data_IF_800773884971
#
_entry.id   IF_800773884971
#
_cell.length_a   1.000
_cell.length_b   1.000
_cell.length_c   1.000
_cell.angle_alpha   90.00
_cell.angle_beta   90.00
_cell.angle_gamma   90.00
#
_symmetry.space_group_name_H-M   'P 1'
#
loop_
_entity.id
_entity.type
_entity.pdbx_description
1 polymer ?
#
# COMPACT_ATOMS: atom_id res chain seq x y z
N UNK A 1 18.68 2.65 -12.07
CA UNK A 1 17.48 3.88 -12.10
C UNK A 1 15.85 3.85 -13.44
N UNK A 2 16.20 3.33 -14.40
CA UNK A 2 15.74 3.37 -15.16
C UNK A 2 14.24 2.24 -15.37
N UNK A 3 14.33 1.40 -14.34
CA UNK A 3 13.64 0.52 -13.76
C UNK A 3 12.11 1.06 -13.20
N UNK A 4 12.59 1.92 -11.95
CA UNK A 4 11.80 2.15 -11.11
C UNK A 4 11.17 3.27 -11.81
N UNK A 5 11.41 3.89 -12.62
CA UNK A 5 10.91 5.33 -12.82
C UNK A 5 9.87 4.62 -13.97
N UNK A 6 10.06 3.52 -14.83
CA UNK A 6 9.16 2.74 -15.52
C UNK A 6 8.36 2.33 -14.96
N UNK A 7 8.68 1.68 -13.69
CA UNK A 7 7.47 0.94 -12.68
C UNK A 7 6.73 1.83 -12.04
N UNK A 8 6.50 3.51 -11.95
CA UNK A 8 6.23 4.47 -11.34
C UNK A 8 4.72 5.50 -12.89
N UNK A 9 5.30 5.15 -13.92
CA UNK A 9 4.43 5.74 -15.15
C UNK A 9 3.73 4.11 -15.01
N UNK A 10 3.92 3.09 -14.63
CA UNK A 10 2.71 1.68 -14.90
C UNK A 10 2.03 1.91 -13.82
N UNK A 11 2.37 2.47 -12.38
CA UNK A 11 1.42 2.52 -11.77
C UNK A 11 0.57 3.39 -11.84
N UNK A 12 1.07 4.82 -12.49
CA UNK A 12 0.11 5.78 -12.74
C UNK A 12 -0.93 5.36 -13.72
N UNK A 13 -0.37 4.66 -14.53
CA UNK A 13 -0.94 4.17 -15.95
C UNK A 13 -2.25 3.09 -15.58
N UNK A 14 -2.06 2.30 -14.18
CA UNK A 14 -2.72 1.27 -13.76
C UNK A 14 -2.40 0.05 -14.82
N UNK A 15 -1.10 -0.52 -15.36
CA UNK A 15 -0.84 -1.28 -15.84
C UNK A 15 0.44 -2.09 -15.82
N UNK A 16 0.81 -1.70 -14.06
CA UNK A 16 1.88 -2.36 -12.76
C UNK A 16 0.99 -3.94 -12.96
N UNK A 17 1.88 -5.13 -13.26
CA UNK A 17 1.03 -6.48 -13.10
C UNK A 17 1.04 -7.03 -11.47
N UNK A 18 2.09 -5.77 -10.08
CA UNK A 18 1.92 -6.22 -9.22
C UNK A 18 2.60 -5.22 -8.70
N UNK A 19 1.59 -4.31 -7.84
CA UNK A 19 1.38 -3.22 -7.30
C UNK A 19 2.25 -3.21 -6.04
N UNK A 20 2.17 -4.02 -4.89
CA UNK A 20 2.67 -4.38 -3.78
C UNK A 20 4.21 -4.28 -3.90
N UNK A 21 4.95 -4.46 -5.22
CA UNK A 21 6.17 -4.49 -5.49
C UNK A 21 7.13 -3.10 -4.86
N UNK A 22 5.87 -1.76 -5.96
CA UNK A 22 6.06 -0.62 -5.82
C UNK A 22 5.24 0.40 -4.53
N UNK A 23 4.59 0.06 -4.31
CA UNK A 23 3.44 0.78 -3.09
C UNK A 23 3.55 0.23 -1.71
N UNK A 24 3.35 0.90 -0.71
CA UNK A 24 3.67 0.35 0.71
C UNK A 24 4.89 0.03 1.22
N UNK A 25 4.99 -0.19 2.75
CA UNK A 25 6.12 -0.47 3.21
C UNK A 25 7.36 -1.40 2.28
N UNK A 26 8.70 -0.53 2.47
CA UNK A 26 9.40 -1.34 1.39
C UNK A 26 10.93 -1.64 2.72
N UNK A 27 11.00 -2.59 3.42
CA UNK A 27 12.26 -2.71 3.97
C UNK A 27 13.74 -2.90 3.48
N UNK A 28 14.98 -2.03 3.36
CA UNK A 28 16.00 -2.41 2.79
C UNK A 28 16.88 -2.50 4.03
N UNK A 29 18.03 -3.08 4.10
CA UNK A 29 19.52 -2.91 4.90
C UNK A 29 19.72 -1.49 5.21
N UNK A 30 19.25 -1.28 6.23
CA UNK A 30 19.22 0.16 6.37
C UNK A 30 18.52 1.01 5.59
N UNK A 31 17.23 1.14 4.90
CA UNK A 31 16.38 2.03 4.72
C UNK A 31 15.26 1.75 4.97
N UNK A 32 14.33 1.82 5.35
CA UNK A 32 12.77 1.76 5.54
C UNK A 32 11.74 2.69 3.90
N UNK A 33 11.60 2.29 3.38
CA UNK A 33 10.68 3.25 2.08
C UNK A 33 9.27 3.05 1.80
N UNK A 34 8.63 4.07 2.14
CA UNK A 34 7.03 3.88 1.99
C UNK A 34 6.84 4.73 0.41
N UNK A 35 5.73 4.16 -0.03
CA UNK A 35 5.76 4.40 -1.50
C UNK A 35 3.68 4.58 -1.60
N UNK A 36 3.13 5.82 -1.84
CA UNK A 36 1.72 5.77 -1.98
C UNK A 36 1.69 6.33 -3.46
N UNK A 37 0.63 5.84 -3.52
CA UNK A 37 -0.35 6.86 -5.05
C UNK A 37 -1.52 7.52 -4.44
N UNK A 38 -1.53 8.21 -4.39
CA UNK A 38 -2.58 9.20 -4.14
C UNK A 38 -2.76 10.35 -5.24
N UNK A 39 -3.42 10.37 -6.23
CA UNK A 39 -3.66 11.24 -7.23
C UNK A 39 -4.36 12.27 -7.16
N UNK A 40 -5.21 12.44 -6.12
CA UNK A 40 -5.61 13.86 -5.75
C UNK A 40 -5.25 14.71 -4.84
N UNK A 41 -4.13 14.10 -4.30
CA UNK A 41 -3.34 14.49 -2.92
C UNK A 41 -2.37 16.06 -3.42
N UNK A 42 -2.19 16.84 -2.87
CA UNK A 42 -1.29 18.08 -3.17
C UNK A 42 -0.36 17.55 -2.55
N UNK A 43 -0.69 17.05 -1.18
CA UNK A 43 0.44 16.54 -0.22
C UNK A 43 0.24 15.61 0.39
N UNK A 44 1.42 14.59 1.29
CA UNK A 44 1.08 13.41 1.83
C UNK A 44 1.76 13.38 2.76
N UNK A 45 1.28 12.72 3.96
CA UNK A 45 2.86 12.63 5.35
C UNK A 45 2.60 11.32 5.79
N UNK A 46 3.68 10.74 6.27
CA UNK A 46 3.27 9.79 6.95
C UNK A 46 2.83 9.85 8.37
N UNK A 47 2.11 9.40 9.28
CA UNK A 47 1.83 10.10 10.62
C UNK A 47 1.82 8.77 11.37
N UNK A 48 1.94 8.77 12.62
CA UNK A 48 1.83 7.38 13.65
C UNK A 48 0.11 7.16 14.17
N UNK A 49 0.19 6.02 14.93
CA UNK A 49 -1.70 5.78 15.34
C UNK A 49 -1.83 7.36 16.21
N UNK A 50 -1.12 8.11 17.08
CA UNK A 50 -1.67 8.87 17.34
C UNK A 50 -1.62 10.15 17.01
N UNK A 51 -1.27 10.65 15.08
CA UNK A 51 -1.28 11.61 14.16
C UNK A 51 -0.82 12.38 14.28
N UNK A 52 0.46 12.43 15.19
CA UNK A 52 1.70 13.12 14.85
C UNK A 52 2.88 12.72 13.61
N UNK A 53 3.03 13.52 13.11
CA UNK A 53 4.20 13.61 12.21
C UNK A 53 5.22 12.71 11.98
N UNK A 54 5.33 11.72 11.19
CA UNK A 54 6.82 10.98 10.90
C UNK A 54 7.55 11.66 10.20
N UNK A 55 7.43 11.72 8.84
CA UNK A 55 7.71 12.27 7.92
C UNK A 55 6.78 12.95 6.91
N UNK A 56 7.16 13.74 6.23
CA UNK A 56 6.60 14.50 5.05
C UNK A 56 7.02 13.68 3.34
N UNK A 57 6.16 13.33 2.83
CA UNK A 57 6.15 12.60 1.71
C UNK A 57 6.30 13.01 0.22
N UNK A 58 8.02 13.04 -0.69
CA UNK A 58 8.33 13.42 -1.20
C UNK A 58 7.73 13.09 -2.97
N UNK A 59 6.83 14.12 -3.78
CA UNK A 59 6.34 13.60 -4.86
C UNK A 59 7.49 13.03 -5.63
N UNK A 60 7.46 11.81 -6.03
CA UNK A 60 7.98 11.63 -7.01
C UNK A 60 8.19 10.85 -8.48
N UNK A 61 6.52 11.33 -8.79
CA UNK A 61 6.34 11.40 -9.74
C UNK A 61 4.54 12.75 -9.90
N UNK A 62 4.51 13.44 -11.26
CA UNK A 62 3.42 14.19 -11.15
C UNK A 62 1.89 13.94 -11.39
N UNK A 63 1.57 12.62 -11.36
CA UNK A 63 0.21 11.89 -11.21
C UNK A 63 0.03 11.47 -10.22
N UNK A 64 0.88 12.01 -8.57
CA UNK A 64 0.54 11.60 -7.27
C UNK A 64 1.15 10.13 -6.63
N UNK A 65 2.21 10.32 -7.20
CA UNK A 65 3.40 9.00 -6.32
C UNK A 65 4.35 10.01 -5.48
N UNK A 66 3.99 9.52 -4.69
CA UNK A 66 4.85 10.18 -3.25
C UNK A 66 5.96 8.78 -2.58
N UNK A 67 6.94 8.87 -1.52
CA UNK A 67 7.73 8.93 -1.40
C UNK A 67 8.10 9.37 -0.11
N UNK A 68 7.97 8.04 1.36
CA UNK A 68 8.90 8.51 2.43
C UNK A 68 10.18 7.65 2.53
N UNK A 69 11.13 8.39 3.29
CA UNK A 69 12.17 7.64 3.69
C UNK A 69 13.00 7.35 4.75
N UNK A 70 12.60 6.08 5.67
CA UNK A 70 13.42 6.48 7.17
C UNK A 70 14.15 5.39 7.47
N UNK A 71 14.83 5.94 8.57
CA UNK A 71 15.86 5.04 8.86
C UNK A 71 15.80 3.93 8.73
N UNK A 72 14.92 3.46 10.36
CA UNK A 72 14.28 2.25 10.65
C UNK A 72 12.62 2.29 10.53
N UNK A 73 12.11 0.48 10.38
CA UNK A 73 10.94 0.33 10.23
C UNK A 73 9.84 1.04 11.22
N UNK A 74 8.44 1.94 11.55
CA UNK A 74 8.07 1.93 12.35
C UNK A 74 6.99 0.88 12.27
N UNK A 75 6.29 0.42 13.56
CA UNK A 75 5.18 -0.15 13.91
C UNK A 75 4.06 0.16 13.03
N UNK A 76 3.59 0.89 12.82
CA UNK A 76 2.06 1.01 12.50
C UNK A 76 2.26 2.93 11.85
N UNK A 77 1.71 3.05 10.91
CA UNK A 77 1.53 4.34 10.42
C UNK A 77 0.35 4.97 9.58
N UNK A 78 -0.09 5.86 9.19
CA UNK A 78 -0.69 6.05 8.34
C UNK A 78 -0.54 7.33 7.53
N UNK A 79 -1.16 7.68 6.52
CA UNK A 79 -1.39 8.63 5.37
C UNK A 79 -2.24 9.39 5.63
N UNK A 80 -1.64 10.87 6.20
CA UNK A 80 -2.70 11.78 6.15
C UNK A 80 -2.04 12.67 4.88
N UNK A 81 -3.37 12.64 4.22
CA UNK A 81 -4.11 13.46 2.97
C UNK A 81 -4.22 14.78 2.64
N UNK A 82 -3.31 15.85 2.26
CA UNK A 82 -3.96 17.25 1.59
C UNK A 82 -4.48 17.01 0.29
N UNK A 83 -5.78 17.23 0.30
CA UNK A 83 -6.83 17.68 -1.06
C UNK A 83 -7.89 18.91 -1.07
N UNK A 84 -7.46 19.78 -1.87
CA UNK A 84 -7.89 21.01 -1.59
C UNK A 84 -8.12 21.67 -0.59
N UNK A 85 -9.27 21.83 0.31
CA UNK A 85 -9.34 22.38 1.39
C UNK A 85 -9.38 21.27 2.42
N UNK A 86 -9.45 20.03 2.27
CA UNK A 86 -9.79 18.83 3.18
C UNK A 86 -8.17 18.25 4.02
N UNK A 87 -8.28 18.14 4.82
CA UNK A 87 -7.19 16.99 5.33
C UNK A 87 -7.95 15.50 5.99
N UNK A 88 -7.32 14.76 5.49
CA UNK A 88 -7.68 13.55 6.51
C UNK A 88 -6.88 12.34 6.64
N UNK A 89 -6.99 11.26 7.38
CA UNK A 89 -5.66 10.68 7.82
C UNK A 89 -6.83 9.10 7.47
N UNK A 90 -5.94 8.23 6.35
CA UNK A 90 -6.32 6.86 6.25
C UNK A 90 -5.26 5.91 6.21
N UNK A 91 -5.68 4.39 6.81
CA UNK A 91 -4.89 3.19 6.44
C UNK A 91 -3.83 2.85 4.65
N UNK A 92 -3.07 2.75 4.67
CA UNK A 92 -2.26 2.42 3.76
C UNK A 92 -2.95 0.78 3.07
N UNK A 93 -3.59 0.62 1.76
CA UNK A 93 -3.94 -0.59 1.53
C UNK A 93 -3.09 -1.51 1.55
N UNK A 94 -1.76 -0.57 1.21
CA UNK A 94 -0.52 -1.74 0.78
C UNK A 94 0.57 -1.63 1.63
N UNK A 95 -0.31 -1.40 2.92
CA UNK A 95 0.72 -2.18 4.25
C UNK A 95 0.20 -3.24 4.61
N UNK A 96 -0.84 -3.98 4.23
CA UNK A 96 -1.55 -5.12 4.66
C UNK A 96 -0.90 -6.17 3.58
N UNK A 97 -0.81 -7.40 4.26
CA UNK A 97 -0.55 -8.27 3.04
C UNK A 97 -1.69 -9.55 2.62
N UNK A 98 -1.46 -9.82 1.32
CA UNK A 98 -2.84 -10.52 0.68
C UNK A 98 -3.13 -12.10 1.72
N UNK A 99 -4.14 -11.96 2.28
CA UNK A 99 -4.87 -12.68 3.03
C UNK A 99 -4.45 -13.97 2.49
N UNK A 100 -4.52 -14.13 0.87
CA UNK A 100 -4.41 -15.44 0.39
C UNK A 100 -2.42 -15.86 0.34
N UNK A 101 -2.50 -16.84 1.09
CA UNK A 101 -1.42 -17.48 2.07
C UNK A 101 -0.79 -18.81 0.49
N UNK A 102 0.12 -19.23 1.14
CA UNK A 102 1.19 -19.99 -0.35
C UNK A 102 0.32 -20.70 -0.53
N UNK A 103 -0.54 -21.87 0.77
CA UNK A 103 -0.76 -22.58 0.96
C UNK A 103 -2.34 -22.97 0.16
N UNK A 104 -3.30 -21.46 0.01
CA UNK A 104 -4.24 -21.39 -0.81
C UNK A 104 -4.03 -21.19 -2.15
N UNK A 105 -3.11 -20.44 -2.52
CA UNK A 105 -2.33 -20.29 -4.11
C UNK A 105 -2.40 -21.99 -4.42
N UNK A 106 -1.41 -22.68 -3.80
CA UNK A 106 -1.03 -24.21 -4.32
C UNK A 106 -2.38 -25.00 -4.85
N UNK A 107 -3.11 -24.97 -3.81
CA UNK A 107 -4.66 -25.34 -3.93
C UNK A 107 -5.27 -24.96 -5.06
N UNK A 108 -5.35 -24.00 -5.29
CA UNK A 108 -6.05 -23.01 -6.22
C UNK A 108 -5.49 -23.88 -7.59
N UNK A 109 -4.17 -23.53 -7.70
CA UNK A 109 -3.45 -24.11 -8.87
C UNK A 109 -3.84 -25.90 -9.08
N UNK A 110 -3.93 -26.44 -8.14
CA UNK A 110 -3.82 -27.58 -8.11
C UNK A 110 -5.99 -27.96 -8.74
N UNK A 111 -6.78 -27.19 -8.29
CA UNK A 111 -8.06 -27.01 -8.27
C UNK A 111 -9.14 -27.73 -7.07
N UNK A 112 -7.82 -28.11 -6.02
CA UNK A 112 -8.50 -28.75 -4.15
C UNK A 112 -8.97 -27.86 -3.75
N UNK A 113 -8.91 -26.17 -3.61
CA UNK A 113 -9.03 -25.42 -3.01
C UNK A 113 -10.69 -25.40 -2.67
N UNK A 114 -11.39 -25.88 -1.63
CA UNK A 114 -12.83 -26.54 -1.98
C UNK A 114 -13.66 -25.59 -1.63
N UNK A 115 -13.00 -24.01 -0.66
CA UNK A 115 -13.49 -23.29 0.02
C UNK A 115 -13.29 -22.08 -0.68
N UNK A 116 -13.38 -22.02 -2.21
CA UNK A 116 -13.05 -20.85 -3.23
C UNK A 116 -13.91 -19.82 -3.19
N UNK A 117 -14.75 -19.88 -2.66
CA UNK A 117 -15.88 -19.04 -2.51
C UNK A 117 -15.71 -18.29 -1.00
N UNK A 118 -15.13 -18.86 -0.30
CA UNK A 118 -14.96 -17.85 1.08
C UNK A 118 -13.57 -17.40 1.41
N UNK A 119 -13.23 -17.28 -0.22
CA UNK A 119 -11.48 -16.52 -0.16
C UNK A 119 -11.94 -15.23 -1.95
N UNK A 120 -12.80 -15.80 -2.68
CA UNK A 120 -12.60 -14.79 -3.86
C UNK A 120 -13.82 -14.00 -3.50
N UNK A 121 -13.80 -13.17 -4.50
CA UNK A 121 -14.57 -12.08 -3.96
C UNK A 121 -14.52 -10.93 -3.28
N UNK A 122 -15.77 -10.52 -2.72
CA UNK A 122 -15.47 -9.14 -1.69
C UNK A 122 -16.11 -9.34 -0.06
N UNK A 123 -14.88 -9.82 0.88
CA UNK A 123 -15.34 -10.19 2.17
C UNK A 123 -14.60 -9.31 3.13
N UNK A 124 -15.72 -9.04 3.66
CA UNK A 124 -15.07 -7.68 5.34
C UNK A 124 -14.36 -9.31 5.66
N UNK A 125 -13.30 -7.93 6.10
CA UNK A 125 -12.05 -8.55 7.38
C UNK A 125 -11.36 -7.64 7.79
N UNK A 126 -10.72 -8.11 9.24
CA UNK A 126 -10.00 -7.06 9.93
C UNK A 126 -8.66 -8.04 10.14
N UNK A 127 -7.70 -7.16 10.12
CA UNK A 127 -6.40 -7.26 9.53
C UNK A 127 -5.42 -6.32 10.33
N UNK A 128 -5.03 -6.59 11.69
CA UNK A 128 -4.08 -5.88 12.57
C UNK A 128 -5.27 -4.80 13.24
N UNK A 129 -6.72 -5.22 13.95
CA UNK A 129 -7.31 -4.55 14.25
C UNK A 129 -8.14 -3.14 13.16
N UNK A 130 -7.62 -3.49 11.90
CA UNK A 130 -8.53 -2.28 10.74
C UNK A 130 -9.27 -3.10 9.99
N UNK A 131 -10.68 -2.68 10.48
CA UNK A 131 -11.73 -3.51 9.54
C UNK A 131 -11.92 -2.83 8.13
N UNK A 132 -11.85 -3.55 7.12
CA UNK A 132 -12.19 -3.84 5.73
C UNK A 132 -12.66 -4.14 4.70
N UNK A 133 -11.94 -4.28 3.32
CA UNK A 133 -12.91 -5.29 2.56
C UNK A 133 -11.60 -5.81 1.48
N UNK A 134 -11.57 -7.60 1.92
CA UNK A 134 -10.79 -7.92 0.64
C UNK A 134 -11.12 -8.50 -0.88
N UNK A 135 -10.68 -8.31 -1.67
CA UNK A 135 -10.77 -8.58 -2.80
C UNK A 135 -9.82 -9.31 -3.43
N UNK A 136 -10.23 -10.52 -4.33
CA UNK A 136 -9.72 -11.15 -5.03
C UNK A 136 -10.53 -12.43 -6.12
#
# INVERSE_FOLDING_TARGET
>A
MATLKSSYESIARGRHGDPFKILGPHSAIKNWTVRSFQPQAQAVELVDDNDELLIKMRSVHEDGLFEAKLPLPVAGYRLRLYENDHCYTLDDPYRFKSPFGDLDRHLMREGKLRNLADKLGAHVIEIDDVKGVHFA
#
